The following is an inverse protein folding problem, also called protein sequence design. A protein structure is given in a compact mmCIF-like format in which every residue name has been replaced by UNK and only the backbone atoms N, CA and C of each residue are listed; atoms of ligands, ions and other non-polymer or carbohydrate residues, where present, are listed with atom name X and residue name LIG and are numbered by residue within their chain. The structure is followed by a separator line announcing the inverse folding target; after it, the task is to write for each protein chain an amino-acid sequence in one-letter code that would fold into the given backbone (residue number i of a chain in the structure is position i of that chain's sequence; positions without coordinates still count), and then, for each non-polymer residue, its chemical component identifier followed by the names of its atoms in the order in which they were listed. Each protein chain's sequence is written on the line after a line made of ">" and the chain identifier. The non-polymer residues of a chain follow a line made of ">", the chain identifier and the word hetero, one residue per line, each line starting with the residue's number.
data_IF_197686328710
#
_entry.id   IF_197686328710
#
_cell.length_a   1.000
_cell.length_b   1.000
_cell.length_c   1.000
_cell.angle_alpha   90.00
_cell.angle_beta   90.00
_cell.angle_gamma   90.00
#
_symmetry.space_group_name_H-M   'P 1'
#
loop_
_entity.id
_entity.type
_entity.pdbx_description
1 polymer ?
#
# COMPACT_ATOMS: atom_id res chain seq x y z
N UNK A 1 19.18 -74.43 20.90
CA UNK A 1 19.70 -73.28 20.22
C UNK A 1 18.50 -72.21 19.66
N UNK A 2 19.44 -70.72 20.25
CA UNK A 2 18.44 -69.66 19.82
C UNK A 2 18.52 -69.25 18.33
N UNK A 3 17.92 -68.79 17.54
CA UNK A 3 17.27 -68.18 16.69
C UNK A 3 17.39 -66.59 16.96
N UNK A 4 17.24 -65.20 16.66
CA UNK A 4 17.22 -64.69 16.93
C UNK A 4 16.37 -63.85 15.76
N UNK A 5 15.23 -63.10 15.74
CA UNK A 5 14.69 -61.75 15.07
C UNK A 5 15.05 -61.42 13.74
N UNK A 6 14.33 -60.45 12.72
CA UNK A 6 13.59 -59.35 12.62
C UNK A 6 12.58 -59.80 11.76
N UNK A 7 11.24 -59.57 11.79
CA UNK A 7 9.80 -58.85 11.19
C UNK A 7 9.46 -57.78 11.90
N UNK A 8 10.38 -56.60 11.56
CA UNK A 8 9.98 -55.53 12.12
C UNK A 8 10.32 -54.36 11.31
N UNK A 9 11.02 -54.47 10.62
CA UNK A 9 11.80 -53.46 9.37
C UNK A 9 11.23 -52.67 8.27
N UNK A 10 10.12 -53.59 7.94
CA UNK A 10 9.61 -53.33 6.94
C UNK A 10 8.52 -51.79 7.09
N UNK A 11 7.75 -51.58 7.93
CA UNK A 11 6.15 -51.00 7.86
C UNK A 11 6.65 -49.26 8.61
N UNK A 12 8.09 -49.36 9.05
CA UNK A 12 8.51 -47.58 9.37
C UNK A 12 9.41 -47.27 8.11
N UNK A 13 9.65 -47.77 7.05
CA UNK A 13 10.52 -47.01 5.73
C UNK A 13 9.18 -45.83 5.08
N UNK A 14 8.14 -46.90 5.05
CA UNK A 14 6.93 -45.99 3.53
C UNK A 14 5.77 -44.93 4.57
N UNK A 15 5.86 -44.81 5.72
CA UNK A 15 5.57 -43.68 7.35
C UNK A 15 6.48 -42.55 6.52
N UNK A 16 7.85 -42.24 6.23
CA UNK A 16 8.64 -41.25 6.31
C UNK A 16 8.69 -40.47 5.58
N UNK A 17 8.03 -41.08 4.04
CA UNK A 17 8.24 -40.42 2.87
C UNK A 17 7.11 -39.16 2.61
N UNK A 18 6.45 -39.23 3.12
CA UNK A 18 5.07 -38.14 3.36
C UNK A 18 5.02 -37.03 3.63
N UNK A 19 6.22 -36.47 4.76
CA UNK A 19 6.53 -35.23 5.28
C UNK A 19 7.25 -34.40 4.86
N UNK A 20 7.78 -34.53 3.73
CA UNK A 20 8.32 -33.54 2.83
C UNK A 20 7.99 -33.25 2.06
N UNK A 21 6.43 -32.76 1.67
CA UNK A 21 5.86 -31.58 1.19
C UNK A 21 6.67 -30.29 0.84
N UNK A 22 7.43 -30.05 0.72
CA UNK A 22 8.35 -28.51 0.55
C UNK A 22 7.08 -27.79 -0.18
N UNK A 23 6.45 -27.65 0.54
CA UNK A 23 5.51 -26.32 -0.68
C UNK A 23 6.28 -25.54 -1.43
N UNK A 24 6.35 -26.11 -2.75
CA UNK A 24 7.05 -25.52 -3.34
C UNK A 24 6.48 -23.70 -3.54
N UNK A 25 7.44 -22.89 -2.98
CA UNK A 25 7.05 -21.76 -2.90
C UNK A 25 6.59 -21.32 -3.84
N UNK A 26 5.87 -20.05 -3.93
CA UNK A 26 5.26 -19.69 -5.16
C UNK A 26 5.58 -18.55 -6.06
N UNK A 27 5.64 -19.48 -7.51
CA UNK A 27 6.02 -18.60 -8.54
C UNK A 27 5.49 -17.07 -8.50
N UNK A 28 5.80 -16.27 -9.32
CA UNK A 28 5.34 -14.71 -9.19
C UNK A 28 3.81 -15.07 -9.87
N UNK A 29 2.62 -14.44 -9.73
CA UNK A 29 1.24 -14.87 -10.57
C UNK A 29 1.13 -14.65 -11.95
N UNK A 30 0.20 -15.71 -12.12
CA UNK A 30 0.02 -15.01 -13.56
C UNK A 30 -0.72 -14.24 -13.72
N UNK A 31 -1.24 -14.09 -14.93
CA UNK A 31 -2.05 -12.59 -15.37
C UNK A 31 -0.82 -11.35 -14.75
N UNK A 32 0.65 -11.33 -14.46
CA UNK A 32 0.86 -10.18 -14.13
C UNK A 32 1.74 -9.79 -15.66
N UNK A 33 1.79 -8.12 -15.20
CA UNK A 33 2.61 -7.44 -16.50
C UNK A 33 3.71 -7.10 -15.65
N UNK A 34 5.39 -6.81 -15.96
CA UNK A 34 5.97 -6.76 -15.27
C UNK A 34 6.85 -5.88 -16.27
N UNK A 35 7.38 -4.78 -15.76
CA UNK A 35 7.85 -2.97 -16.05
C UNK A 35 9.08 -3.07 -15.40
N UNK A 36 10.74 -4.11 -15.76
CA UNK A 36 11.69 -3.61 -14.84
C UNK A 36 11.30 -4.30 -13.54
N UNK A 37 11.99 -3.61 -12.91
CA UNK A 37 12.04 -4.29 -11.45
C UNK A 37 10.43 -3.68 -10.28
N UNK A 38 9.26 -3.80 -11.39
CA UNK A 38 8.00 -3.77 -10.73
C UNK A 38 7.01 -4.27 -11.28
N UNK A 39 6.15 -5.11 -10.75
CA UNK A 39 5.20 -5.70 -11.82
C UNK A 39 3.79 -5.61 -11.17
N UNK A 40 2.32 -5.69 -11.60
CA UNK A 40 1.59 -5.69 -11.41
C UNK A 40 0.36 -6.87 -11.87
N UNK A 41 -0.18 -7.34 -10.72
CA UNK A 41 -1.86 -7.63 -11.43
C UNK A 41 -2.45 -6.88 -12.62
N UNK A 42 -2.72 -7.71 -13.92
CA UNK A 42 -3.48 -7.09 -15.22
C UNK A 42 -5.02 -6.37 -14.75
N UNK A 43 -5.90 -7.29 -13.67
CA UNK A 43 -6.51 -6.41 -12.82
C UNK A 43 -6.32 -4.85 -12.62
N UNK A 44 -5.68 -4.31 -12.13
CA UNK A 44 -5.12 -3.15 -11.32
C UNK A 44 -4.87 -2.16 -12.85
N UNK A 45 -5.13 -2.87 -13.98
CA UNK A 45 -4.80 -1.81 -15.40
C UNK A 45 -6.08 -1.21 -15.51
N UNK A 46 -7.42 -1.59 -15.08
CA UNK A 46 -8.77 -0.77 -15.19
C UNK A 46 -9.37 -0.42 -13.97
N UNK A 47 -7.95 -0.12 -12.77
CA UNK A 47 -8.36 0.60 -11.91
C UNK A 47 -7.86 2.43 -11.71
N UNK A 48 -8.69 3.20 -12.04
CA UNK A 48 -8.16 4.72 -12.21
C UNK A 48 -7.13 5.02 -11.24
N UNK A 49 -7.00 4.66 -10.26
CA UNK A 49 -5.74 5.12 -8.91
C UNK A 49 -4.65 4.53 -9.40
N UNK A 50 -4.32 3.59 -10.31
CA UNK A 50 -2.94 3.11 -10.37
C UNK A 50 -2.60 3.40 -11.92
N UNK A 51 -3.88 3.61 -12.83
CA UNK A 51 -3.24 4.31 -13.88
C UNK A 51 -1.68 5.46 -14.05
N UNK A 52 -1.70 6.21 -12.89
CA UNK A 52 -0.24 7.03 -12.59
C UNK A 52 0.97 6.43 -12.56
N UNK A 53 0.01 5.27 -11.97
CA UNK A 53 1.95 4.28 -11.30
C UNK A 53 2.36 3.62 -12.59
N UNK A 54 1.09 3.33 -12.82
CA UNK A 54 1.81 1.83 -14.17
C UNK A 54 2.12 2.62 -14.94
N UNK A 55 1.52 4.20 -15.51
CA UNK A 55 1.94 4.62 -17.00
C UNK A 55 3.84 4.91 -16.61
N UNK A 56 3.70 5.30 -15.36
CA UNK A 56 5.14 5.81 -15.06
C UNK A 56 6.19 5.01 -15.05
N UNK A 57 5.83 3.56 -14.89
CA UNK A 57 6.45 2.79 -14.86
C UNK A 57 6.73 1.44 -15.85
N UNK A 58 5.66 2.26 -16.94
CA UNK A 58 6.20 1.81 -18.21
C UNK A 58 6.85 2.74 -19.17
N UNK A 59 6.73 4.14 -18.95
CA UNK A 59 7.62 5.20 -19.65
C UNK A 59 8.94 4.34 -18.65
N UNK A 60 9.52 4.22 -17.88
CA UNK A 60 10.68 4.25 -17.03
C UNK A 60 11.35 3.23 -17.98
N UNK A 61 10.18 1.90 -17.88
CA UNK A 61 10.86 0.93 -18.77
C UNK A 61 11.25 0.97 -20.06
N UNK A 62 11.19 2.33 -20.99
CA UNK A 62 11.14 2.39 -22.19
C UNK A 62 10.14 2.18 -23.11
N UNK A 63 8.69 1.93 -22.52
CA UNK A 63 7.61 1.35 -23.17
C UNK A 63 7.77 0.15 -23.84
N UNK A 64 8.58 -0.68 -23.19
CA UNK A 64 8.32 -2.52 -22.98
C UNK A 64 7.94 -2.97 -21.79
N UNK A 65 7.63 -4.29 -21.96
CA UNK A 65 6.74 -4.75 -20.92
C UNK A 65 6.69 -6.58 -21.05
N UNK A 66 6.83 -7.24 -19.85
CA UNK A 66 6.63 -8.69 -20.23
C UNK A 66 4.96 -8.84 -19.77
N UNK A 67 4.90 -9.51 -20.31
CA UNK A 67 3.75 -10.13 -19.59
C UNK A 67 3.69 -11.86 -18.86
N UNK A 68 3.10 -12.26 -17.89
CA UNK A 68 2.97 -12.96 -17.19
C UNK A 68 1.20 -14.05 -17.61
N UNK A 69 1.69 -15.24 -18.56
CA UNK A 69 0.14 -15.46 -19.60
C UNK A 69 -0.60 -16.22 -17.58
N UNK A 70 -1.95 -16.68 -18.65
CA UNK A 70 -2.66 -17.38 -17.41
C UNK A 70 -1.97 -19.07 -17.66
N UNK A 71 -1.02 -19.83 -18.59
CA UNK A 71 -0.49 -20.58 -18.69
C UNK A 71 0.98 -20.52 -17.55
N UNK A 72 1.08 -19.44 -17.73
CA UNK A 72 2.65 -19.22 -16.87
C UNK A 72 3.63 -19.02 -17.28
N UNK A 73 3.66 -18.28 -18.86
CA UNK A 73 4.56 -18.36 -19.97
C UNK A 73 4.64 -16.77 -19.50
N UNK A 74 6.46 -16.30 -19.97
CA UNK A 74 6.40 -14.80 -20.05
C UNK A 74 6.20 -14.79 -21.16
N UNK A 75 6.20 -13.91 -21.87
CA UNK A 75 6.26 -13.00 -23.07
C UNK A 75 6.53 -11.89 -23.37
N UNK A 76 6.97 -11.18 -24.02
CA UNK A 76 7.11 -9.69 -24.35
C UNK A 76 5.84 -9.49 -25.36
N UNK A 77 6.15 -7.82 -25.31
CA UNK A 77 4.40 -7.01 -26.35
C UNK A 77 4.81 -7.36 -28.03
N UNK A 78 5.86 -8.28 -28.21
CA UNK A 78 5.92 -8.99 -29.93
C UNK A 78 5.63 -9.88 -29.75
N UNK A 79 5.12 -10.39 -28.74
CA UNK A 79 4.70 -11.82 -28.54
C UNK A 79 5.61 -12.84 -28.47
N UNK A 80 7.31 -12.88 -28.41
CA UNK A 80 8.39 -13.52 -28.00
C UNK A 80 8.47 -13.67 -26.63
N UNK A 81 8.83 -15.17 -26.63
CA UNK A 81 9.00 -15.83 -25.25
C UNK A 81 10.00 -15.53 -24.47
N UNK A 82 9.99 -15.08 -23.31
CA UNK A 82 10.98 -14.66 -21.77
C UNK A 82 11.72 -15.88 -21.06
N UNK A 83 12.36 -16.12 -21.42
CA UNK A 83 13.03 -16.99 -20.12
C UNK A 83 12.84 -16.33 -18.30
N UNK A 84 12.26 -17.47 -17.82
CA UNK A 84 11.95 -16.81 -16.47
C UNK A 84 13.27 -16.21 -15.88
N UNK A 85 14.45 -17.47 -16.06
CA UNK A 85 16.04 -17.14 -15.62
C UNK A 85 16.49 -15.79 -15.81
N UNK A 86 15.74 -14.89 -17.07
CA UNK A 86 16.21 -13.21 -17.65
C UNK A 86 15.82 -12.14 -16.52
N UNK A 87 14.42 -12.67 -15.70
CA UNK A 87 13.79 -11.93 -15.12
C UNK A 87 14.83 -11.23 -13.57
N UNK A 88 14.78 -9.82 -13.44
CA UNK A 88 15.14 -9.47 -12.59
C UNK A 88 14.51 -9.57 -11.01
N UNK A 89 14.66 -9.05 -9.98
CA UNK A 89 13.75 -9.68 -9.30
C UNK A 89 12.98 -8.18 -9.05
N UNK A 90 11.69 -8.48 -8.64
CA UNK A 90 10.56 -7.79 -9.00
C UNK A 90 9.60 -7.32 -7.63
N UNK A 91 9.20 -6.36 -7.03
CA UNK A 91 7.73 -5.60 -6.87
C UNK A 91 6.63 -6.00 -7.53
N UNK A 92 6.12 -6.52 -6.60
CA UNK A 92 4.64 -7.18 -7.40
C UNK A 92 3.45 -6.36 -6.75
N UNK A 93 2.53 -5.50 -6.75
CA UNK A 93 1.31 -5.39 -6.50
C UNK A 93 0.21 -6.21 -6.62
N UNK A 94 -0.70 -6.75 -5.92
CA UNK A 94 -2.06 -7.97 -6.33
C UNK A 94 -2.80 -6.56 -6.51
N UNK A 95 -4.31 -7.71 -7.22
CA UNK A 95 -5.61 -7.14 -7.12
C UNK A 95 -5.83 -6.18 -5.84
N UNK A 96 -5.66 -6.39 -4.82
CA UNK A 96 -5.83 -5.81 -3.93
C UNK A 96 -4.97 -4.83 -2.77
N UNK A 97 -3.72 -4.42 -3.85
CA UNK A 97 -2.68 -3.33 -3.77
C UNK A 97 -1.72 -3.66 -2.70
N UNK A 98 -1.86 -5.24 -2.54
CA UNK A 98 -0.95 -5.81 -1.49
C UNK A 98 0.58 -5.77 -2.46
N UNK A 99 1.62 -5.71 -1.48
CA UNK A 99 2.86 -5.52 -2.32
C UNK A 99 3.91 -7.06 -1.54
N UNK A 100 4.14 -7.56 -2.75
CA UNK A 100 5.00 -8.78 -2.34
C UNK A 100 6.27 -8.39 -3.22
N UNK A 101 7.56 -8.86 -2.47
CA UNK A 101 8.89 -8.85 -3.40
C UNK A 101 8.87 -10.31 -4.34
N UNK A 102 9.22 -10.21 -5.03
CA UNK A 102 9.83 -12.10 -5.53
C UNK A 102 11.47 -11.73 -6.01
N UNK A 103 11.55 -12.98 -5.81
CA UNK A 103 13.10 -13.00 -5.97
C UNK A 103 13.65 -12.66 -7.63
N UNK A 104 14.74 -12.87 -8.27
CA UNK A 104 15.20 -13.17 -9.72
C UNK A 104 14.74 -14.48 -9.89
N UNK A 105 14.82 -14.54 -11.72
CA UNK A 105 14.18 -15.90 -11.96
C UNK A 105 12.55 -16.65 -11.43
N UNK A 106 12.06 -15.56 -11.65
CA UNK A 106 10.40 -16.10 -11.08
C UNK A 106 10.58 -16.70 -9.58
N UNK A 107 11.63 -16.42 -9.17
CA UNK A 107 11.67 -17.12 -7.65
C UNK A 107 10.86 -16.77 -6.70
N UNK A 108 11.06 -16.88 -5.17
CA UNK A 108 9.72 -17.36 -4.17
C UNK A 108 9.65 -15.80 -3.78
N UNK A 109 8.47 -15.93 -2.96
CA UNK A 109 8.33 -14.76 -2.45
C UNK A 109 9.46 -14.16 -1.30
N UNK A 110 10.14 -13.24 -1.35
CA UNK A 110 10.79 -12.46 -0.56
C UNK A 110 10.25 -12.05 0.24
N UNK A 111 10.22 -13.10 1.33
CA UNK A 111 9.51 -12.58 3.13
C UNK A 111 10.89 -11.62 3.57
N UNK A 112 10.61 -10.78 3.34
CA UNK A 112 11.01 -9.30 4.15
C UNK A 112 11.14 -9.48 5.48
N UNK A 113 11.68 -9.91 6.20
CA UNK A 113 11.19 -10.11 8.13
C UNK A 113 11.46 -8.25 8.09
N UNK A 114 10.30 -7.87 8.48
CA UNK A 114 10.47 -5.90 8.42
C UNK A 114 11.45 -6.32 9.43
N UNK A 115 12.62 -5.83 9.41
CA UNK A 115 13.33 -5.70 10.85
C UNK A 115 13.55 -4.14 10.99
N UNK A 116 13.72 -4.13 12.20
CA UNK A 116 13.61 -3.14 12.81
C UNK A 116 14.85 -2.68 13.18
N UNK A 117 15.54 -1.37 13.18
CA UNK A 117 16.71 -1.16 14.39
C UNK A 117 16.06 0.18 15.37
N UNK A 118 16.38 -0.66 16.68
CA UNK A 118 15.88 -0.21 18.09
C UNK A 118 17.18 0.31 18.28
N UNK A 119 17.25 2.04 18.40
CA UNK A 119 18.34 2.24 19.45
C UNK A 119 17.67 3.34 20.86
N UNK A 120 18.68 3.02 22.15
CA UNK A 120 18.16 4.04 23.19
C UNK A 120 18.96 5.03 23.41
N UNK A 121 18.31 6.23 23.22
CA UNK A 121 19.11 7.30 24.09
C UNK A 121 18.64 8.14 25.40
N UNK A 122 19.60 8.27 26.04
CA UNK A 122 19.28 9.01 27.45
C UNK A 122 19.50 10.90 27.03
N UNK A 123 18.11 11.42 27.03
CA UNK A 123 18.09 12.35 26.49
C UNK A 123 16.84 13.40 27.67
N UNK A 124 16.22 14.55 26.57
CA UNK A 124 15.29 14.99 26.91
C UNK A 124 14.25 14.13 27.59
N UNK A 125 13.86 12.72 27.77
CA UNK A 125 12.92 11.83 28.46
C UNK A 125 12.15 12.34 29.87
N UNK A 126 11.55 11.93 30.28
CA UNK A 126 10.78 11.89 31.44
C UNK A 126 11.14 11.17 32.78
N UNK A 127 11.65 11.27 33.70
CA UNK A 127 12.18 10.74 34.83
C UNK A 127 11.47 9.35 34.57
N UNK A 128 12.38 8.46 35.10
CA UNK A 128 12.35 6.68 35.15
C UNK A 128 12.11 6.05 33.58
N UNK A 129 11.85 7.44 32.54
CA UNK A 129 12.09 6.71 30.69
C UNK A 129 13.36 7.11 30.18
N UNK A 130 13.44 6.59 28.50
CA UNK A 130 14.34 6.59 27.43
C UNK A 130 13.57 6.83 26.26
N UNK A 131 14.52 7.52 25.30
CA UNK A 131 13.62 8.10 24.01
C UNK A 131 14.12 6.59 23.61
N UNK A 132 12.93 5.95 22.91
CA UNK A 132 13.58 4.76 21.77
C UNK A 132 13.23 5.41 20.22
N UNK A 133 14.27 5.54 19.49
CA UNK A 133 14.13 5.63 17.99
C UNK A 133 14.24 3.85 17.28
N UNK A 134 13.22 4.30 16.32
CA UNK A 134 13.44 3.23 15.48
C UNK A 134 13.47 3.44 13.84
N UNK A 135 14.31 2.45 13.39
CA UNK A 135 14.42 2.24 11.98
C UNK A 135 13.31 1.51 11.42
N UNK A 136 12.43 1.23 10.05
CA UNK A 136 12.16 0.11 8.98
C UNK A 136 13.20 0.26 8.44
N UNK A 137 13.83 -1.27 8.15
CA UNK A 137 15.02 -1.52 7.54
C UNK A 137 14.66 -1.69 6.12
N UNK A 138 14.60 -1.36 5.34
CA UNK A 138 14.71 -1.61 3.69
C UNK A 138 14.26 -0.63 3.09
N UNK A 139 13.57 0.68 4.04
CA UNK A 139 12.37 2.13 3.73
C UNK A 139 12.95 2.84 3.45
N UNK A 140 12.83 3.34 2.25
CA UNK A 140 13.71 4.24 1.69
C UNK A 140 13.77 5.94 2.29
N UNK A 141 11.94 6.02 2.63
CA UNK A 141 11.24 7.30 3.00
C UNK A 141 10.37 6.66 4.36
N UNK A 142 11.08 6.80 5.46
CA UNK A 142 10.71 6.39 6.75
C UNK A 142 9.43 7.30 7.19
N UNK A 143 9.54 9.12 6.78
CA UNK A 143 8.35 9.74 7.16
C UNK A 143 6.86 9.47 6.20
N UNK A 144 6.84 8.64 5.60
CA UNK A 144 5.71 8.06 5.21
C UNK A 144 4.70 6.75 5.89
N UNK A 145 5.43 6.40 6.79
CA UNK A 145 5.00 5.37 7.51
C UNK A 145 4.51 5.74 8.65
N UNK A 146 3.53 4.96 9.30
CA UNK A 146 3.19 5.11 10.56
C UNK A 146 3.81 3.85 11.41
N UNK A 147 4.56 4.32 12.50
CA UNK A 147 5.12 3.14 13.35
C UNK A 147 4.64 3.21 14.65
N UNK A 148 3.79 2.10 15.23
CA UNK A 148 2.98 1.63 16.48
C UNK A 148 3.95 1.39 17.77
N UNK A 149 4.11 1.37 18.68
CA UNK A 149 4.57 0.56 19.83
C UNK A 149 3.47 0.18 20.94
N UNK A 150 2.81 -0.83 21.12
CA UNK A 150 2.34 -1.51 21.77
C UNK A 150 0.98 -0.93 21.84
N UNK A 151 0.42 -0.49 20.16
CA UNK A 151 -0.60 -0.13 19.78
C UNK A 151 -0.52 1.32 19.50
N UNK A 152 0.33 2.14 20.36
CA UNK A 152 0.67 3.86 20.10
C UNK A 152 1.19 4.87 19.15
N UNK A 153 0.70 4.91 18.36
CA UNK A 153 1.39 5.56 17.45
C UNK A 153 2.39 6.41 17.71
N UNK A 154 4.00 6.05 17.14
CA UNK A 154 5.28 6.76 17.35
C UNK A 154 5.34 8.42 16.61
N UNK A 155 6.06 9.22 17.15
CA UNK A 155 6.29 10.27 16.46
C UNK A 155 7.46 10.32 15.59
N UNK A 156 7.41 10.95 14.17
CA UNK A 156 8.47 10.68 13.69
C UNK A 156 9.61 11.93 14.15
N UNK A 157 10.52 11.60 13.92
CA UNK A 157 11.80 12.87 14.24
C UNK A 157 13.03 12.59 12.87
N UNK A 158 12.44 13.72 11.61
CA UNK A 158 13.62 14.13 10.95
C UNK A 158 15.04 13.93 11.15
N UNK A 159 15.20 14.45 12.45
CA UNK A 159 16.91 15.15 12.28
C UNK A 159 17.49 13.57 12.60
N UNK A 160 16.79 12.69 13.18
CA UNK A 160 17.14 11.00 13.58
C UNK A 160 16.64 10.28 12.14
N UNK A 161 15.41 10.51 11.13
CA UNK A 161 14.92 9.86 10.37
C UNK A 161 14.70 8.42 10.69
N UNK A 162 13.88 8.93 11.51
CA UNK A 162 13.65 7.38 12.75
C UNK A 162 12.48 7.91 13.34
N UNK A 163 11.62 7.33 14.01
CA UNK A 163 10.43 7.16 15.05
C UNK A 163 10.46 7.01 16.33
N UNK A 164 10.13 8.27 17.04
CA UNK A 164 10.39 8.19 18.53
C UNK A 164 9.13 7.77 19.01
N UNK A 165 9.96 7.55 20.97
CA UNK A 165 8.39 7.21 21.67
C UNK A 165 9.63 7.30 23.19
N UNK A 166 8.79 7.51 23.61
CA UNK A 166 9.25 7.64 25.44
C UNK A 166 8.32 6.26 26.21
N UNK A 167 10.10 5.40 26.61
CA UNK A 167 9.52 3.84 27.02
C UNK A 167 10.49 3.95 28.33
N UNK A 168 9.72 3.12 28.68
CA UNK A 168 10.73 2.76 30.49
C UNK A 168 11.77 2.77 30.33
N UNK A 169 12.91 2.81 30.86
CA UNK A 169 14.70 2.63 31.00
C UNK A 169 14.64 0.61 30.92
N UNK A 170 13.93 0.45 31.57
CA UNK A 170 14.35 -1.14 31.53
C UNK A 170 13.65 -1.91 29.85
N UNK A 171 13.08 -1.23 29.05
CA UNK A 171 12.82 -1.96 28.04
C UNK A 171 13.77 -2.35 27.47
N UNK A 172 14.15 -3.35 26.88
CA UNK A 172 15.22 -4.17 26.26
C UNK A 172 14.93 -3.90 24.44
N UNK A 173 15.74 -3.90 23.66
CA UNK A 173 15.52 -3.87 22.40
C UNK A 173 14.74 -4.68 21.58
N UNK A 174 14.62 -6.49 22.23
CA UNK A 174 14.32 -7.50 21.66
C UNK A 174 12.81 -7.09 22.17
N UNK A 175 12.50 -6.84 23.38
CA UNK A 175 11.26 -6.56 24.18
C UNK A 175 10.48 -5.36 23.41
N UNK A 176 11.25 -4.34 22.92
CA UNK A 176 10.59 -3.26 22.02
C UNK A 176 10.17 -3.92 20.61
N UNK A 177 11.00 -4.81 20.26
CA UNK A 177 10.90 -5.02 18.74
C UNK A 177 9.57 -6.12 18.65
N UNK A 178 9.66 -7.17 19.71
CA UNK A 178 8.47 -8.33 19.77
C UNK A 178 6.98 -7.17 20.15
N UNK A 179 6.77 -6.04 20.32
CA UNK A 179 6.01 -4.72 20.67
C UNK A 179 6.13 -3.71 19.35
N UNK A 180 6.47 -4.00 17.79
CA UNK A 180 6.56 -2.78 17.00
C UNK A 180 5.74 -3.43 15.76
N UNK A 181 5.08 -2.90 15.78
CA UNK A 181 3.85 -2.67 13.95
C UNK A 181 4.12 -1.81 13.87
N UNK A 182 4.05 -1.59 12.23
CA UNK A 182 3.39 -0.42 11.36
C UNK A 182 2.59 -0.77 9.94
N UNK A 183 2.10 0.44 9.72
CA UNK A 183 1.14 0.87 8.55
C UNK A 183 1.93 1.21 7.55
N UNK A 184 2.20 1.14 6.37
CA UNK A 184 2.70 1.60 4.83
C UNK A 184 1.76 2.76 4.91
N UNK A 185 2.42 3.91 4.15
CA UNK A 185 1.72 4.53 3.19
C UNK A 185 0.86 4.28 2.60
N UNK A 186 -0.87 5.14 3.38
CA UNK A 186 -2.16 4.44 2.77
C UNK A 186 -1.98 5.83 1.38
N UNK A 187 -2.18 4.77 0.32
CA UNK A 187 -2.16 5.55 -1.38
C UNK A 187 -3.25 6.84 -0.63
N UNK A 188 -2.79 8.07 -0.92
CA UNK A 188 -3.68 9.27 -1.31
C UNK A 188 -5.03 8.94 -1.39
N UNK A 189 -5.80 9.15 -0.81
CA UNK A 189 -7.40 8.42 -1.48
C UNK A 189 -7.33 9.81 -2.20
N UNK A 190 -7.64 9.04 -3.41
CA UNK A 190 -8.28 9.69 -4.36
C UNK A 190 -9.53 10.21 -4.55
N UNK A 191 -9.82 11.66 -4.34
CA UNK A 191 -11.10 12.31 -4.25
C UNK A 191 -11.33 12.26 -5.64
N UNK A 192 -12.44 12.02 -6.12
CA UNK A 192 -13.05 12.79 -6.98
C UNK A 192 -14.42 13.39 -6.86
N UNK A 193 -14.98 13.88 -7.48
CA UNK A 193 -16.23 15.01 -7.21
C UNK A 193 -17.53 14.21 -8.20
N UNK A 194 -18.31 14.16 -7.43
CA UNK A 194 -20.08 14.30 -8.15
C UNK A 194 -20.60 15.72 -7.92
N UNK A 195 -20.70 16.40 -9.05
CA UNK A 195 -21.70 17.68 -9.54
C UNK A 195 -22.23 17.35 -9.80
N UNK A 196 -23.52 18.11 -9.41
CA UNK A 196 -25.18 18.36 -9.71
C UNK A 196 -25.63 20.37 -9.22
N UNK A 197 -26.83 20.73 -10.03
CA UNK A 197 -26.71 21.84 -10.18
C UNK A 197 -28.10 22.06 -10.40
N UNK A 198 -28.56 22.78 -8.90
CA UNK A 198 -30.19 22.88 -8.63
C UNK A 198 -30.79 24.49 -9.02
N UNK A 199 -31.45 24.91 -9.91
CA UNK A 199 -32.07 26.43 -9.73
C UNK A 199 -33.36 26.40 -8.96
N UNK A 200 -33.54 26.63 -8.15
CA UNK A 200 -34.57 26.61 -6.98
C UNK A 200 -34.20 27.24 -6.05
N UNK A 201 -33.08 27.54 -5.48
CA UNK A 201 -32.59 28.54 -3.73
C UNK A 201 -32.02 29.14 -3.88
N UNK A 202 -31.36 29.64 -4.84
CA UNK A 202 -30.00 30.29 -5.34
C UNK A 202 -30.82 31.62 -5.70
N UNK A 203 -29.65 32.97 -5.50
CA UNK A 203 -29.89 34.08 -5.87
C UNK A 203 -30.21 34.17 -7.45
N UNK A 204 -30.82 35.65 -7.25
CA UNK A 204 -30.87 35.70 -9.27
C UNK A 204 -29.52 35.83 -9.88
N UNK A 205 -29.36 35.19 -10.80
CA UNK A 205 -28.14 35.05 -11.67
C UNK A 205 -27.55 33.97 -11.10
N UNK A 206 -27.48 32.79 -10.22
CA UNK A 206 -26.51 31.97 -9.22
C UNK A 206 -27.70 30.96 -9.53
N UNK A 207 -26.90 29.62 -9.55
CA UNK A 207 -27.54 28.32 -9.10
C UNK A 207 -26.78 27.50 -8.29
N UNK A 208 -27.47 26.92 -7.34
CA UNK A 208 -26.68 26.28 -6.13
C UNK A 208 -25.95 24.93 -7.28
N UNK A 209 -24.58 24.73 -6.99
CA UNK A 209 -24.05 23.66 -6.95
C UNK A 209 -23.93 22.73 -5.73
N UNK A 210 -23.97 21.82 -5.80
CA UNK A 210 -23.70 20.26 -4.89
C UNK A 210 -22.84 19.69 -5.63
N UNK A 211 -21.53 19.61 -4.10
CA UNK A 211 -20.75 18.93 -4.66
C UNK A 211 -20.43 17.44 -3.17
N UNK A 212 -20.62 16.06 -4.17
CA UNK A 212 -20.23 14.77 -3.55
C UNK A 212 -18.87 14.27 -3.30
N UNK A 213 -18.33 13.95 -2.62
CA UNK A 213 -16.60 13.39 -2.62
C UNK A 213 -17.35 11.84 -3.06
N UNK A 214 -16.73 11.35 -3.70
CA UNK A 214 -16.55 9.44 -3.93
C UNK A 214 -15.45 9.20 -3.63
N UNK A 215 -15.27 8.32 -2.59
CA UNK A 215 -13.92 7.51 -2.39
C UNK A 215 -13.61 7.96 -0.76
N UNK A 216 -15.13 8.62 -0.24
CA UNK A 216 -14.82 8.86 1.44
C UNK A 216 -15.67 8.10 2.09
N UNK A 217 -15.62 7.31 3.53
CA UNK A 217 -16.39 7.09 4.46
C UNK A 217 -17.70 8.06 4.77
N UNK A 218 -17.21 9.36 5.09
CA UNK A 218 -17.86 10.31 5.57
C UNK A 218 -17.75 11.37 5.07
N UNK A 219 -18.71 12.45 4.59
CA UNK A 219 -18.42 13.84 3.96
C UNK A 219 -18.25 14.84 4.79
N UNK A 220 -18.13 14.66 6.00
CA UNK A 220 -18.34 16.23 7.15
C UNK A 220 -16.43 15.58 7.67
N UNK A 221 -16.04 14.65 7.59
CA UNK A 221 -14.72 15.07 7.49
C UNK A 221 -13.72 15.22 6.89
N UNK A 222 -14.20 16.13 5.95
CA UNK A 222 -13.51 17.02 4.89
C UNK A 222 -13.77 18.39 5.13
N UNK A 223 -12.86 19.30 4.53
CA UNK A 223 -13.38 20.56 3.99
C UNK A 223 -13.33 20.83 2.03
N UNK A 224 -14.41 21.49 1.58
CA UNK A 224 -14.30 20.93 0.01
C UNK A 224 -14.44 23.19 0.11
N UNK A 225 -13.60 22.83 -0.77
CA UNK A 225 -13.12 24.47 -1.21
C UNK A 225 -13.59 24.93 -2.53
N UNK A 226 -14.79 25.77 -3.19
CA UNK A 226 -14.91 26.10 -4.58
C UNK A 226 -13.77 27.64 -4.54
N UNK A 227 -13.09 27.46 -5.81
CA UNK A 227 -11.96 28.76 -5.81
C UNK A 227 -11.79 29.55 -4.53
N UNK A 228 -10.76 28.71 -3.65
CA UNK A 228 -10.70 29.37 -2.38
C UNK A 228 -11.96 29.05 -1.47
N UNK A 229 -13.13 29.05 -1.67
CA UNK A 229 -14.11 29.24 -0.61
C UNK A 229 -14.82 28.73 0.01
N UNK A 230 -14.95 28.53 1.50
CA UNK A 230 -15.04 26.97 1.93
C UNK A 230 -16.79 26.51 1.45
N UNK A 231 -17.05 25.81 1.49
CA UNK A 231 -18.56 25.33 1.00
C UNK A 231 -19.42 24.80 1.99
N UNK A 232 -20.55 25.17 1.92
CA UNK A 232 -21.69 24.25 3.76
C UNK A 232 -22.27 23.48 3.19
N UNK A 233 -21.66 22.30 4.37
CA UNK A 233 -22.08 20.86 4.16
C UNK A 233 -23.89 20.86 4.25
N UNK A 234 -24.67 20.31 3.48
CA UNK A 234 -25.80 20.11 3.44
C UNK A 234 -26.34 18.89 3.58
N UNK A 235 -26.72 18.49 4.93
CA UNK A 235 -26.99 17.17 5.47
C UNK A 235 -28.68 16.36 4.53
N UNK A 236 -29.20 17.50 4.16
CA UNK A 236 -30.56 16.61 3.49
C UNK A 236 -29.76 16.20 1.62
N UNK A 237 -28.51 16.71 1.33
CA UNK A 237 -28.20 16.15 0.15
C UNK A 237 -27.36 15.38 0.29
N UNK A 238 -26.57 15.03 1.51
CA UNK A 238 -25.18 14.31 1.92
C UNK A 238 -24.16 14.89 1.01
N UNK A 239 -24.13 16.30 0.71
CA UNK A 239 -23.04 17.20 0.16
C UNK A 239 -22.82 18.07 0.10
N UNK A 240 -21.39 18.52 -0.01
CA UNK A 240 -21.39 20.39 0.01
C UNK A 240 -22.13 21.13 -0.61
N UNK A 241 -22.48 22.79 -0.66
CA UNK A 241 -23.11 23.80 -1.65
C UNK A 241 -22.27 24.66 -1.60
N UNK A 242 -22.96 25.20 -2.86
CA UNK A 242 -22.10 26.91 -3.21
C UNK A 242 -23.37 27.38 -4.02
N UNK A 243 -23.49 28.52 -3.69
CA UNK A 243 -23.68 29.53 -5.24
C UNK A 243 -23.24 30.17 -5.87
N UNK A 244 -22.90 29.50 -7.41
CA UNK A 244 -22.25 29.64 -8.44
C UNK A 244 -23.02 30.57 -9.88
N UNK A 245 -22.32 31.18 -10.35
CA UNK A 245 -22.65 31.89 -11.36
C UNK A 245 -23.86 30.87 -12.41
N UNK A 246 -24.85 31.43 -13.07
CA UNK A 246 -26.34 30.42 -13.79
C UNK A 246 -24.48 29.76 -15.28
N UNK A 247 -24.05 30.50 -15.59
CA UNK A 247 -22.52 29.96 -16.54
C UNK A 247 -21.53 29.23 -16.60
N UNK A 248 -21.52 28.28 -14.98
CA UNK A 248 -20.76 27.18 -14.69
C UNK A 248 -21.23 26.75 -15.40
N UNK A 249 -20.21 25.46 -15.91
CA UNK A 249 -20.35 24.40 -16.34
C UNK A 249 -19.62 23.32 -15.50
N UNK A 250 -19.73 21.89 -15.15
CA UNK A 250 -18.73 20.95 -14.73
C UNK A 250 -17.68 20.95 -14.57
N UNK A 251 -16.96 21.14 -16.04
CA UNK A 251 -15.78 21.23 -16.46
C UNK A 251 -15.32 22.07 -15.85
N UNK A 252 -15.80 23.06 -15.84
CA UNK A 252 -14.93 24.43 -15.41
C UNK A 252 -15.23 24.94 -13.54
N UNK A 253 -16.26 23.78 -12.67
CA UNK A 253 -16.21 23.43 -11.93
C UNK A 253 -15.44 23.17 -10.94
N UNK A 254 -14.90 21.69 -11.42
CA UNK A 254 -13.81 20.45 -11.12
C UNK A 254 -12.71 21.56 -10.87
N UNK A 255 -12.14 22.52 -11.97
CA UNK A 255 -10.76 22.65 -11.96
C UNK A 255 -10.50 23.44 -10.67
N UNK A 256 -11.86 24.10 -10.13
CA UNK A 256 -11.60 24.82 -8.93
C UNK A 256 -12.11 23.99 -7.37
N UNK A 257 -12.34 22.70 -7.87
CA UNK A 257 -12.44 21.96 -6.66
C UNK A 257 -11.41 21.91 -5.80
N UNK A 258 -11.41 22.25 -4.28
CA UNK A 258 -10.21 21.26 -3.59
C UNK A 258 -10.74 20.54 -2.12
N UNK A 259 -10.30 19.77 -1.86
CA UNK A 259 -10.76 19.04 -0.66
C UNK A 259 -10.07 18.98 0.39
N UNK A 260 -9.58 19.36 1.77
CA UNK A 260 -8.72 18.69 2.52
C UNK A 260 -9.47 18.18 3.62
N UNK A 261 -8.89 16.74 4.13
CA UNK A 261 -9.09 16.06 5.75
C UNK A 261 -8.93 16.85 6.53
N UNK A 262 -10.41 17.28 7.74
CA UNK A 262 -9.85 18.00 8.22
C UNK A 262 -8.98 16.73 9.53
#
# INVERSE_FOLDING_TARGET
>A
MRVKKPIRSILIALILVFALSTTAFAAIPNNTIIFNDKAYDVSLLDDPAMVGEILAAFIANGNNYIYKDLSGNFMKDDGSAVAADTLPAITYKDANKAVTKYAEKDGDPVVVEETYTVTFEKGVAPVGQTTMYVKLVGVANQSEYTVFYNGTAMTYSAPKDAFRAFVPETLTAADAIAKLTHQAPQPPVEISYTITFEKGVAPVGQTTMYVKLVGVDNQTDYNVLYDGTAMTYSAPKDAFRVFVPESTTEASALDKLTSVKK
#
